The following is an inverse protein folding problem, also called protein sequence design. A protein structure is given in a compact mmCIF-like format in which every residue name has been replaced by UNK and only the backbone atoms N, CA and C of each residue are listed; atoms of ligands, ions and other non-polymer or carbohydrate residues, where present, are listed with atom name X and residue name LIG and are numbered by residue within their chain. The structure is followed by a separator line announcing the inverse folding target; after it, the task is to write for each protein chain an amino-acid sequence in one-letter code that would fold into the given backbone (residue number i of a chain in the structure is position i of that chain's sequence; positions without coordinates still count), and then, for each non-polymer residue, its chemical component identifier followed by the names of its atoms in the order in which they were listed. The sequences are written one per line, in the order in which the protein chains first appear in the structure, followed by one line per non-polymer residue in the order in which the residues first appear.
data_IF_675161403498
#
_entry.id   IF_675161403498
#
_cell.length_a   1.000
_cell.length_b   1.000
_cell.length_c   1.000
_cell.angle_alpha   90.00
_cell.angle_beta   90.00
_cell.angle_gamma   90.00
#
_symmetry.space_group_name_H-M   'P 1'
#
loop_
_entity.id
_entity.type
_entity.pdbx_description
1 polymer ?
#
# COMPACT_ATOMS: atom_id res chain seq x y z
N UNK A 1 -41.69 -14.63 64.89
CA UNK A 1 -41.21 -15.78 64.18
C UNK A 1 -41.81 -15.34 62.90
N UNK A 2 -40.87 -16.02 61.97
CA UNK A 2 -40.89 -15.75 60.32
C UNK A 2 -41.68 -16.41 59.95
N UNK A 3 -41.98 -15.89 58.53
CA UNK A 3 -42.68 -16.80 57.40
C UNK A 3 -43.05 -15.78 56.37
N UNK A 4 -43.35 -15.20 55.70
CA UNK A 4 -42.25 -15.30 54.34
C UNK A 4 -43.62 -16.12 53.63
N UNK A 5 -44.48 -16.03 52.19
CA UNK A 5 -43.90 -14.80 51.03
C UNK A 5 -44.90 -14.92 50.10
N UNK A 6 -45.13 -13.74 49.08
CA UNK A 6 -45.03 -13.90 47.92
C UNK A 6 -45.68 -14.18 46.91
N UNK A 7 -46.19 -13.29 46.25
CA UNK A 7 -46.73 -13.40 44.51
C UNK A 7 -47.42 -12.56 43.92
N UNK A 8 -46.77 -11.22 43.70
CA UNK A 8 -47.55 -10.62 42.43
C UNK A 8 -46.04 -9.85 42.17
N UNK A 9 -45.38 -10.23 41.10
CA UNK A 9 -44.34 -10.27 40.09
C UNK A 9 -44.89 -9.87 39.12
N UNK A 10 -44.58 -8.95 38.74
CA UNK A 10 -45.04 -8.30 37.41
C UNK A 10 -44.95 -6.26 36.91
N UNK A 11 -44.27 -5.87 37.13
CA UNK A 11 -44.53 -4.38 36.93
C UNK A 11 -42.99 -3.81 37.81
N UNK A 12 -41.56 -4.05 37.87
CA UNK A 12 -40.52 -3.67 37.81
C UNK A 12 -39.36 -3.57 36.26
N UNK A 13 -39.54 -3.41 35.43
CA UNK A 13 -38.93 -3.32 34.44
C UNK A 13 -39.09 -1.96 33.76
N UNK A 14 -39.11 -0.75 34.33
CA UNK A 14 -39.38 0.37 33.23
C UNK A 14 -38.75 1.62 34.69
N UNK A 15 -37.58 1.84 34.31
CA UNK A 15 -37.05 2.72 34.88
C UNK A 15 -36.23 2.63 35.75
N UNK A 16 -35.02 2.64 35.46
CA UNK A 16 -33.55 2.90 35.97
C UNK A 16 -32.90 4.11 35.20
N UNK A 17 -33.42 4.95 34.34
CA UNK A 17 -32.38 6.08 35.31
C UNK A 17 -31.09 5.92 34.70
N UNK A 18 -30.17 6.11 33.49
CA UNK A 18 -29.87 7.30 33.10
C UNK A 18 -28.62 8.01 33.95
N UNK A 19 -27.41 7.00 34.51
CA UNK A 19 -26.35 7.83 35.08
C UNK A 19 -25.64 7.18 33.66
N UNK A 20 -24.80 7.76 32.89
CA UNK A 20 -24.18 7.33 32.38
C UNK A 20 -23.03 7.46 33.04
N UNK A 21 -22.13 6.41 33.40
CA UNK A 21 -20.61 6.44 34.07
C UNK A 21 -20.46 7.93 33.01
N UNK A 22 -19.92 9.02 33.66
CA UNK A 22 -18.79 9.82 33.10
C UNK A 22 -17.11 9.28 33.06
N UNK A 23 -16.75 8.32 32.62
CA UNK A 23 -15.52 8.35 32.40
C UNK A 23 -14.89 9.38 32.62
N UNK A 24 -14.26 10.15 33.56
CA UNK A 24 -13.04 10.97 33.60
C UNK A 24 -12.01 10.80 32.90
N UNK A 25 -11.68 11.36 31.80
CA UNK A 25 -10.66 11.22 31.05
C UNK A 25 -9.39 11.98 31.24
N UNK A 26 -8.43 11.14 32.51
CA UNK A 26 -7.03 11.52 32.89
C UNK A 26 -6.59 12.22 31.53
N UNK A 27 -5.85 13.17 31.44
CA UNK A 27 -5.58 14.08 30.53
C UNK A 27 -4.24 13.04 30.33
N UNK A 28 -4.08 13.02 29.12
CA UNK A 28 -2.85 12.09 28.82
C UNK A 28 -1.74 13.25 28.53
N UNK A 29 -0.31 13.38 29.28
CA UNK A 29 0.53 14.60 29.04
C UNK A 29 1.31 14.47 27.84
N UNK A 30 0.76 15.35 26.99
CA UNK A 30 1.21 15.32 25.69
C UNK A 30 2.95 16.17 25.86
N UNK A 31 3.77 14.99 25.79
CA UNK A 31 5.19 15.37 25.77
C UNK A 31 5.34 15.15 23.84
N UNK A 32 6.15 16.51 23.44
CA UNK A 32 7.26 16.55 22.43
C UNK A 32 7.56 15.16 22.08
N UNK A 33 7.61 14.20 21.33
CA UNK A 33 8.05 12.86 21.29
C UNK A 33 8.68 13.29 19.82
N UNK A 34 10.07 13.27 20.23
CA UNK A 34 11.22 13.48 19.07
C UNK A 34 10.99 12.82 17.98
N UNK A 35 10.48 13.16 16.57
CA UNK A 35 10.55 12.64 15.55
C UNK A 35 11.31 11.75 15.21
N UNK A 36 11.57 10.42 14.74
CA UNK A 36 12.36 9.00 14.35
C UNK A 36 12.97 9.80 13.10
N UNK A 37 14.68 9.53 12.78
CA UNK A 37 14.73 9.61 11.64
C UNK A 37 14.12 9.16 10.49
N UNK A 38 14.12 10.14 9.27
CA UNK A 38 13.49 9.20 8.68
C UNK A 38 14.31 7.93 7.74
N UNK A 39 13.40 6.96 7.52
CA UNK A 39 13.62 5.88 6.82
C UNK A 39 14.68 5.88 5.71
N UNK A 40 15.79 5.53 5.48
CA UNK A 40 16.73 5.60 4.46
C UNK A 40 15.69 5.92 2.67
N UNK A 41 16.18 6.52 2.62
CA UNK A 41 15.55 6.83 1.18
C UNK A 41 15.81 5.14 0.14
N UNK A 42 15.15 4.76 -0.02
CA UNK A 42 15.17 3.15 -1.17
C UNK A 42 15.84 3.39 -2.03
N UNK A 43 17.08 2.95 -1.96
CA UNK A 43 18.29 2.84 -2.79
C UNK A 43 17.52 2.43 -4.40
N UNK A 44 17.36 3.02 -5.03
CA UNK A 44 16.39 2.79 -6.60
C UNK A 44 17.72 2.11 -7.31
N UNK A 45 17.08 0.85 -7.32
CA UNK A 45 18.08 -0.42 -7.84
C UNK A 45 18.52 0.49 -10.00
N UNK A 46 18.96 1.26 -9.75
CA UNK A 46 19.42 1.15 -10.98
C UNK A 46 20.50 0.37 -11.54
N UNK A 47 19.96 -1.00 -12.17
CA UNK A 47 20.81 -1.83 -12.88
C UNK A 47 21.87 -0.71 -13.87
N UNK A 48 22.26 -2.24 -14.06
CA UNK A 48 23.67 -1.99 -15.00
C UNK A 48 23.22 -1.14 -16.17
N UNK A 49 23.73 -0.21 -17.20
CA UNK A 49 23.35 0.27 -18.31
C UNK A 49 23.57 -1.23 -19.18
N UNK A 50 22.25 -1.42 -19.95
CA UNK A 50 22.63 -2.73 -20.87
C UNK A 50 22.74 -2.00 -21.90
N UNK A 51 23.51 -2.02 -23.03
CA UNK A 51 23.98 -1.78 -24.01
C UNK A 51 23.34 -2.56 -25.27
N UNK A 52 22.73 -1.98 -26.09
CA UNK A 52 22.58 -2.60 -27.50
C UNK A 52 21.43 -2.55 -28.28
N UNK A 53 21.36 -3.83 -28.75
CA UNK A 53 19.75 -3.45 -29.75
C UNK A 53 18.59 -4.08 -29.06
N UNK A 54 17.63 -2.96 -28.60
CA UNK A 54 16.69 -3.39 -27.70
C UNK A 54 15.38 -3.60 -29.21
N UNK A 55 14.03 -4.62 -28.39
CA UNK A 55 12.96 -4.85 -28.96
C UNK A 55 11.91 -3.84 -29.53
N UNK A 56 11.58 -3.63 -30.40
CA UNK A 56 10.60 -2.74 -30.61
C UNK A 56 9.36 -3.27 -30.01
N UNK A 57 8.61 -1.82 -28.62
CA UNK A 57 7.75 -2.20 -27.98
C UNK A 57 6.91 -1.05 -28.21
N UNK A 58 7.33 -0.09 -28.48
CA UNK A 58 6.87 1.55 -28.00
C UNK A 58 5.23 1.34 -29.37
N UNK A 59 5.11 0.58 -30.02
CA UNK A 59 4.21 0.34 -30.82
C UNK A 59 2.81 -0.44 -30.00
N UNK A 60 3.47 -1.58 -28.57
CA UNK A 60 2.19 -2.56 -28.15
C UNK A 60 1.25 -1.45 -27.03
N UNK A 61 0.09 -2.49 -26.71
CA UNK A 61 -0.70 -1.98 -26.03
C UNK A 61 -0.07 -1.67 -24.72
N UNK A 62 -0.07 -1.18 -23.77
CA UNK A 62 0.36 -1.28 -22.02
C UNK A 62 -0.86 -1.74 -21.19
N UNK A 63 -0.30 -2.65 -20.76
CA UNK A 63 -1.33 -3.36 -19.40
C UNK A 63 -2.41 -4.36 -20.63
N UNK A 64 -1.80 -4.75 -21.39
CA UNK A 64 -2.45 -5.93 -22.05
C UNK A 64 -2.15 -7.25 -21.98
N UNK A 65 -2.55 -8.43 -22.87
CA UNK A 65 -1.98 -9.99 -22.96
C UNK A 65 -0.80 -9.29 -23.71
N UNK A 66 -0.45 -8.67 -24.77
CA UNK A 66 0.33 -8.83 -25.42
C UNK A 66 1.90 -8.57 -24.69
N UNK A 67 1.77 -7.68 -23.86
CA UNK A 67 2.81 -6.94 -23.02
C UNK A 67 2.56 -8.08 -21.86
N UNK A 68 2.07 -8.98 -21.55
CA UNK A 68 1.98 -10.15 -19.99
C UNK A 68 1.33 -8.78 -18.86
N UNK A 69 0.49 -8.39 -19.24
CA UNK A 69 0.09 -7.24 -18.71
C UNK A 69 0.52 -6.26 -17.83
N UNK A 70 1.82 -5.81 -18.24
CA UNK A 70 3.25 -4.82 -17.87
C UNK A 70 3.02 -3.65 -18.59
N UNK A 71 3.56 -2.98 -17.90
CA UNK A 71 3.80 -1.47 -18.62
C UNK A 71 4.52 -1.64 -19.69
N UNK A 72 4.88 -0.86 -20.73
CA UNK A 72 5.88 -0.80 -21.33
C UNK A 72 7.27 -0.73 -20.97
N UNK A 73 7.64 0.14 -20.14
CA UNK A 73 8.72 -0.40 -19.65
C UNK A 73 9.03 -1.34 -18.70
N UNK A 74 7.83 -1.90 -18.24
CA UNK A 74 7.89 -3.44 -17.14
C UNK A 74 8.54 -4.48 -18.32
N UNK A 75 7.90 -4.35 -19.68
CA UNK A 75 7.72 -5.55 -20.66
C UNK A 75 9.41 -5.30 -21.15
N UNK A 76 9.53 -3.92 -21.95
CA UNK A 76 11.09 -4.08 -22.50
C UNK A 76 11.93 -4.27 -21.01
N UNK A 77 12.45 -4.26 -19.80
CA UNK A 77 13.04 -4.24 -18.93
C UNK A 77 12.61 -6.28 -18.49
N UNK A 78 12.12 -6.83 -18.91
CA UNK A 78 11.59 -8.31 -18.85
C UNK A 78 12.09 -8.61 -20.29
N UNK A 79 12.09 -8.31 -21.06
CA UNK A 79 12.67 -9.00 -21.91
C UNK A 79 13.94 -8.68 -22.50
N UNK A 80 14.78 -7.67 -21.85
CA UNK A 80 16.38 -7.31 -21.83
C UNK A 80 16.78 -8.53 -20.54
N UNK A 81 16.09 -8.63 -19.40
CA UNK A 81 16.76 -9.53 -18.68
C UNK A 81 16.53 -11.31 -19.17
N UNK A 82 15.57 -11.60 -19.94
CA UNK A 82 15.15 -12.83 -20.74
C UNK A 82 16.66 -13.26 -21.59
N UNK A 83 16.97 -11.78 -22.25
CA UNK A 83 18.59 -12.26 -22.93
C UNK A 83 20.02 -11.53 -22.32
N UNK A 84 19.72 -11.06 -21.77
CA UNK A 84 20.91 -11.16 -20.77
C UNK A 84 21.10 -11.16 -19.32
N UNK A 85 20.36 -11.78 -18.99
CA UNK A 85 19.79 -12.08 -17.60
C UNK A 85 20.34 -10.80 -16.66
N UNK A 86 20.58 -9.80 -17.00
CA UNK A 86 20.26 -8.37 -16.17
C UNK A 86 19.03 -7.48 -16.20
N UNK A 87 19.09 -6.87 -15.23
CA UNK A 87 17.97 -5.90 -15.41
C UNK A 87 18.23 -4.79 -15.64
N UNK A 88 17.72 -4.12 -16.84
CA UNK A 88 17.65 -2.80 -16.95
C UNK A 88 17.25 -1.77 -16.03
N UNK A 89 17.46 -0.61 -15.51
CA UNK A 89 16.92 0.29 -14.98
C UNK A 89 15.78 0.81 -15.28
N UNK A 90 14.87 1.44 -15.15
CA UNK A 90 13.92 2.38 -15.22
C UNK A 90 13.92 3.42 -16.10
N UNK A 91 15.15 4.30 -15.69
CA UNK A 91 15.47 5.29 -16.85
C UNK A 91 15.94 4.91 -18.18
N UNK A 92 16.69 3.76 -18.23
CA UNK A 92 17.15 3.18 -18.91
C UNK A 92 16.10 2.86 -20.16
N UNK A 93 14.81 2.07 -19.22
CA UNK A 93 13.84 1.31 -19.92
C UNK A 93 13.29 2.83 -20.68
N UNK A 94 13.00 4.02 -19.66
CA UNK A 94 11.78 5.66 -20.30
C UNK A 94 12.83 6.05 -21.34
N UNK A 95 14.29 5.80 -21.45
CA UNK A 95 15.04 6.64 -22.17
C UNK A 95 14.86 5.86 -23.80
N UNK A 96 14.82 4.16 -24.17
CA UNK A 96 15.14 3.28 -24.72
C UNK A 96 13.02 3.78 -25.58
N UNK A 97 12.26 3.90 -24.76
CA UNK A 97 11.04 4.02 -25.33
C UNK A 97 10.54 5.71 -25.93
N UNK A 98 11.27 6.39 -25.23
CA UNK A 98 11.62 7.67 -26.19
C UNK A 98 11.92 7.75 -27.51
N UNK A 99 13.06 7.27 -27.21
CA UNK A 99 14.16 7.14 -28.58
C UNK A 99 12.95 6.59 -29.73
N UNK A 100 12.54 5.22 -29.18
CA UNK A 100 11.67 4.39 -30.00
C UNK A 100 10.33 5.04 -30.63
N UNK A 101 9.69 6.36 -29.96
CA UNK A 101 8.54 6.98 -30.30
C UNK A 101 8.76 8.07 -31.40
N UNK A 102 10.27 8.49 -31.41
CA UNK A 102 11.00 9.36 -32.32
C UNK A 102 11.33 9.32 -33.43
N UNK A 103 11.33 7.45 -33.53
CA UNK A 103 11.01 6.76 -34.98
C UNK A 103 10.26 6.64 -35.90
#
# INVERSE_FOLDING_TARGET
MRKITSSLAALALLVAVLAGAASAQNPIPVTPQPYPPASPVPNFYFGPTVEGVFPYVAGLTPYSAETNNMSLEGYLRALVFQRTGKWMSLADAERVLRMQRSQ
#
